data_IF_557810600777
#
_entry.id   IF_557810600777
#
_cell.length_a   1.000
_cell.length_b   1.000
_cell.length_c   1.000
_cell.angle_alpha   90.00
_cell.angle_beta   90.00
_cell.angle_gamma   90.00
#
_symmetry.space_group_name_H-M   'P 1'
#
loop_
_entity.id
_entity.type
_entity.pdbx_description
1 polymer ?
#
# COMPACT_ATOMS: atom_id res chain seq x y z
N UNK A 1 18.43 -8.58 -24.66
CA UNK A 1 17.17 -8.59 -23.64
C UNK A 1 17.14 -7.45 -23.89
N UNK A 2 15.58 -6.68 -24.25
CA UNK A 2 15.39 -5.35 -23.77
C UNK A 2 15.41 -4.73 -22.57
N UNK A 3 15.98 -4.11 -22.28
CA UNK A 3 15.54 -2.96 -20.68
C UNK A 3 14.03 -2.47 -20.65
N UNK A 4 13.40 -3.30 -20.07
CA UNK A 4 11.73 -2.85 -19.57
C UNK A 4 12.46 -1.70 -18.62
N UNK A 5 12.06 -0.76 -19.43
CA UNK A 5 12.17 0.58 -19.02
C UNK A 5 11.56 0.64 -17.40
N UNK A 6 11.66 0.96 -16.45
CA UNK A 6 11.10 1.08 -14.81
C UNK A 6 10.03 2.08 -15.04
N UNK A 7 8.80 1.47 -15.35
CA UNK A 7 7.59 2.20 -15.10
C UNK A 7 7.20 2.87 -13.90
N UNK A 8 7.95 4.31 -13.99
CA UNK A 8 8.19 5.05 -11.97
C UNK A 8 6.51 5.75 -12.21
N UNK A 9 5.61 5.31 -11.70
CA UNK A 9 4.18 5.60 -11.54
C UNK A 9 4.21 5.74 -9.67
N UNK A 10 3.76 7.16 -10.53
CA UNK A 10 3.58 8.30 -8.70
C UNK A 10 2.46 8.25 -8.68
N UNK A 11 2.18 8.68 -7.12
CA UNK A 11 1.07 9.31 -6.95
C UNK A 11 1.34 10.81 -7.14
N UNK A 12 -0.07 11.30 -7.86
CA UNK A 12 -0.45 12.56 -7.96
C UNK A 12 -0.26 13.09 -6.19
N UNK A 13 -0.35 14.41 -6.60
CA UNK A 13 -0.23 15.49 -5.27
C UNK A 13 -1.82 15.44 -4.25
N UNK A 14 -2.82 15.51 -5.12
CA UNK A 14 -4.05 14.46 -4.73
C UNK A 14 -3.93 13.25 -4.26
N UNK A 15 -3.32 12.17 -4.32
CA UNK A 15 -3.09 11.09 -3.82
C UNK A 15 -2.07 11.10 -3.12
N UNK A 16 -1.17 11.65 -2.61
CA UNK A 16 0.03 11.78 -1.31
C UNK A 16 -1.00 12.68 -0.24
N UNK A 17 -1.97 13.58 -0.36
CA UNK A 17 -2.18 14.21 0.57
C UNK A 17 -3.36 13.44 1.39
N UNK A 18 -4.68 12.61 0.32
CA UNK A 18 -5.18 11.85 0.69
C UNK A 18 -4.49 10.47 1.41
N UNK A 19 -3.74 9.71 1.16
CA UNK A 19 -2.43 8.98 1.77
C UNK A 19 -1.80 9.53 3.08
N UNK A 20 -1.38 10.61 2.99
CA UNK A 20 -1.02 11.38 4.28
C UNK A 20 -2.13 11.39 5.53
N UNK A 21 -3.50 11.59 4.97
CA UNK A 21 -4.76 11.79 6.16
C UNK A 21 -4.45 10.67 6.54
N UNK A 22 -5.16 9.52 5.73
CA UNK A 22 -5.29 8.45 6.34
C UNK A 22 -4.29 7.84 6.78
N UNK A 23 -3.01 7.62 6.57
CA UNK A 23 -2.25 7.51 7.59
C UNK A 23 -1.83 8.32 9.11
N UNK A 24 -1.99 9.76 8.84
CA UNK A 24 -1.92 10.43 10.34
C UNK A 24 -0.25 10.74 10.47
N UNK A 25 0.30 10.38 9.43
CA UNK A 25 2.01 11.01 9.36
C UNK A 25 2.26 11.70 8.02
N UNK A 26 3.49 12.13 7.91
CA UNK A 26 4.18 12.31 6.06
C UNK A 26 4.52 11.60 5.65
N UNK A 27 4.04 11.51 4.43
CA UNK A 27 4.67 10.74 3.35
C UNK A 27 5.66 11.48 2.11
N UNK A 28 6.88 11.00 2.06
CA UNK A 28 7.07 11.73 0.97
C UNK A 28 6.93 11.57 -0.28
N UNK A 29 6.87 12.81 -0.86
CA UNK A 29 6.27 12.86 -2.23
C UNK A 29 6.59 12.04 -3.31
N UNK A 30 7.65 11.31 -3.35
CA UNK A 30 8.60 9.78 -3.96
C UNK A 30 7.70 8.75 -3.89
N UNK A 31 6.49 8.94 -3.26
CA UNK A 31 6.03 7.19 -3.15
C UNK A 31 6.44 6.12 -3.99
N UNK A 32 7.35 5.37 -4.25
CA UNK A 32 7.65 4.37 -4.95
C UNK A 32 6.62 3.28 -4.66
N UNK A 33 6.29 2.92 -6.06
CA UNK A 33 4.82 1.83 -6.28
C UNK A 33 5.80 0.75 -7.21
N UNK A 34 6.24 -0.18 -6.13
CA UNK A 34 6.55 -1.39 -6.76
C UNK A 34 5.71 -1.90 -7.65
N UNK A 35 6.20 -2.64 -8.81
CA UNK A 35 5.61 -3.76 -9.54
C UNK A 35 5.66 -4.88 -9.35
N UNK A 36 4.80 -5.35 -8.49
CA UNK A 36 4.65 -7.04 -8.54
C UNK A 36 4.53 -7.90 -9.55
N UNK A 37 5.86 -7.99 -10.26
CA UNK A 37 5.96 -8.88 -11.69
C UNK A 37 5.14 -10.37 -11.46
N UNK A 38 4.92 -10.91 -10.37
CA UNK A 38 4.36 -12.01 -10.46
C UNK A 38 2.78 -12.33 -10.52
N UNK A 39 2.48 -11.07 -10.14
CA UNK A 39 1.17 -10.33 -10.01
C UNK A 39 0.52 -9.34 -11.41
N UNK A 40 1.68 -8.52 -12.29
CA UNK A 40 1.83 -7.64 -12.85
C UNK A 40 0.83 -6.50 -11.75
N UNK A 41 0.51 -6.39 -11.00
CA UNK A 41 0.03 -5.23 -9.99
C UNK A 41 0.92 -4.04 -9.39
N UNK A 42 0.31 -3.33 -9.12
CA UNK A 42 1.42 -2.00 -8.33
C UNK A 42 0.97 -2.14 -7.00
N UNK A 43 1.79 -2.00 -6.46
CA UNK A 43 1.51 -2.05 -4.53
C UNK A 43 2.67 -0.97 -4.06
N UNK A 44 2.51 -0.24 -3.30
CA UNK A 44 3.23 0.12 -2.49
C UNK A 44 4.36 -0.04 -1.29
N UNK A 45 5.46 -0.31 -1.32
CA UNK A 45 6.63 -0.96 -0.81
C UNK A 45 7.07 0.21 -0.14
N UNK A 46 8.03 -0.81 0.67
CA UNK A 46 9.12 0.27 1.70
C UNK A 46 8.37 0.32 2.81
N UNK A 47 9.59 1.84 3.29
CA UNK A 47 8.57 2.32 4.21
C UNK A 47 6.99 2.71 4.77
N UNK A 48 6.75 2.75 3.33
CA UNK A 48 5.14 3.18 3.11
C UNK A 48 4.50 2.31 3.31
N UNK A 49 4.89 1.11 2.28
CA UNK A 49 3.70 0.11 2.87
C UNK A 49 4.22 -0.73 4.33
N UNK A 50 4.69 -0.61 4.97
CA UNK A 50 5.36 -0.70 6.19
C UNK A 50 3.95 0.12 7.10
N UNK A 51 4.26 1.52 7.09
CA UNK A 51 2.90 2.02 7.48
C UNK A 51 1.29 2.00 7.02
N UNK A 52 1.12 1.21 5.86
CA UNK A 52 -0.29 0.78 5.63
C UNK A 52 -0.01 -0.16 6.27
N UNK A 53 0.36 -1.43 6.25
CA UNK A 53 0.42 -2.51 6.88
C UNK A 53 0.06 -2.61 8.62
N UNK A 54 1.14 -1.75 9.07
CA UNK A 54 0.92 -1.46 10.38
C UNK A 54 -0.66 -0.54 10.99
N UNK A 55 -0.68 0.29 10.37
CA UNK A 55 -2.30 1.06 10.65
C UNK A 55 -3.23 0.12 10.61
N UNK A 56 -3.03 -1.29 9.69
CA UNK A 56 -4.35 -2.01 9.18
C UNK A 56 -4.33 -3.32 10.17
N UNK A 57 -3.00 -3.68 10.77
CA UNK A 57 -3.50 -4.24 12.21
C UNK A 57 -3.67 -3.24 13.30
N UNK A 58 -3.48 -2.37 13.23
CA UNK A 58 -3.73 -1.75 14.52
C UNK A 58 -5.59 -1.56 14.09
N UNK A 59 -5.68 -1.22 13.03
CA UNK A 59 -7.09 -1.43 13.26
C UNK A 59 -7.98 -2.25 13.06
N UNK A 60 -7.42 -3.64 13.12
CA UNK A 60 -7.71 -4.72 13.31
C UNK A 60 -8.15 -5.08 12.13
N UNK A 61 -7.86 -4.84 11.15
CA UNK A 61 -8.07 -5.38 9.76
C UNK A 61 -7.58 -6.31 8.87
N UNK A 62 -6.10 -7.22 9.60
CA UNK A 62 -5.57 -7.77 9.34
C UNK A 62 -4.30 -8.29 10.27
N UNK A 63 -3.93 -9.57 9.99
CA UNK A 63 -2.79 -9.73 11.83
C UNK A 63 -1.85 -10.86 10.51
N UNK A 64 -0.22 -10.09 11.26
CA UNK A 64 0.60 -10.76 11.12
C UNK A 64 0.73 -11.61 11.46
N UNK A 65 0.86 -13.81 10.61
CA UNK A 65 1.15 -14.34 10.76
C UNK A 65 2.83 -14.83 11.20
N UNK A 66 3.35 -15.57 11.47
CA UNK A 66 4.61 -16.35 11.93
C UNK A 66 5.34 -16.61 10.39
N UNK A 67 4.41 -16.75 9.39
CA UNK A 67 5.59 -17.18 7.82
C UNK A 67 5.40 -16.16 6.92
N UNK A 68 5.34 -14.71 7.74
CA UNK A 68 5.23 -13.49 6.57
C UNK A 68 4.37 -13.66 6.29
N UNK A 69 3.01 -14.25 6.41
CA UNK A 69 1.59 -14.17 5.59
C UNK A 69 0.72 -13.12 6.87
N UNK A 70 -0.35 -12.70 5.81
CA UNK A 70 -0.90 -11.26 6.03
C UNK A 70 -2.37 -12.46 6.25
N UNK A 71 -3.15 -12.50 7.57
CA UNK A 71 -4.53 -12.88 7.39
C UNK A 71 -5.48 -11.71 7.66
N UNK A 72 -6.26 -11.31 6.10
CA UNK A 72 -7.92 -10.52 6.62
C UNK A 72 -8.32 -11.43 7.93
N UNK A 73 -9.16 -10.12 8.59
CA UNK A 73 -10.00 -9.85 10.19
C UNK A 73 -11.26 -9.21 9.32
N UNK A 74 -11.30 -9.39 7.84
CA UNK A 74 -12.55 -8.01 7.41
C UNK A 74 -12.35 -8.81 6.08
N UNK A 75 -14.20 -8.79 5.48
CA UNK A 75 -14.22 -9.30 4.07
C UNK A 75 -13.46 -8.25 3.15
N UNK A 76 -13.07 -8.65 2.30
CA UNK A 76 -12.33 -7.70 1.13
C UNK A 76 -13.25 -5.95 0.77
N UNK A 77 -14.39 -6.33 0.62
CA UNK A 77 -15.14 -5.49 0.47
C UNK A 77 -15.38 -4.41 1.48
N UNK A 78 -15.55 -4.75 2.85
CA UNK A 78 -15.05 -3.67 4.08
C UNK A 78 -13.68 -3.40 4.07
N UNK A 79 -12.76 -3.98 4.03
CA UNK A 79 -11.47 -3.56 3.63
C UNK A 79 -11.36 -2.43 2.70
N UNK A 80 -11.57 -2.46 1.45
CA UNK A 80 -12.17 -1.59 0.62
C UNK A 80 -12.74 -0.42 0.58
N UNK A 81 -13.95 0.04 1.57
CA UNK A 81 -14.60 0.51 1.68
C UNK A 81 -13.82 2.07 2.21
N UNK A 82 -12.86 1.99 2.58
CA UNK A 82 -12.15 2.95 3.23
C UNK A 82 -11.12 3.93 1.73
N UNK A 83 -11.31 3.08 0.72
CA UNK A 83 -10.03 3.73 -0.49
C UNK A 83 -11.11 3.92 -1.27
N UNK A 84 -13.14 3.72 -1.35
CA UNK A 84 -13.31 4.05 -2.25
C UNK A 84 -14.35 5.93 -2.37
N UNK A 85 -14.36 6.01 -0.83
CA UNK A 85 -15.33 7.42 -0.59
C UNK A 85 -14.19 8.86 -1.08
#
# INVERSE_FOLDING_TARGET
MKQESSINCSLTQAGINAMQQWLGCQLSPNIKLCLDFSERKFHVGGASGEKILEKLIHERKCQLTQNRQIVLKTDLNNLMKDFYK
#
